data_IF_896535306888
#
_entry.id   IF_896535306888
#
_cell.length_a   1.000
_cell.length_b   1.000
_cell.length_c   1.000
_cell.angle_alpha   90.00
_cell.angle_beta   90.00
_cell.angle_gamma   90.00
#
_symmetry.space_group_name_H-M   'P 1'
#
loop_
_entity.id
_entity.type
_entity.pdbx_description
1 polymer ?
#
# COMPACT_ATOMS: atom_id res chain seq x y z
N UNK A 1 -10.60 25.79 13.98
CA UNK A 1 -9.46 25.69 13.31
C UNK A 1 -8.47 25.13 13.24
N UNK A 2 -7.89 24.16 12.26
CA UNK A 2 -6.89 23.85 12.10
C UNK A 2 -5.26 24.32 12.63
N UNK A 3 -4.77 23.43 13.67
CA UNK A 3 -3.56 23.95 14.19
C UNK A 3 -2.80 24.30 13.16
N UNK A 4 -2.36 25.43 12.46
CA UNK A 4 -1.16 25.70 11.92
C UNK A 4 -0.12 25.15 11.91
N UNK A 5 0.41 24.26 12.87
CA UNK A 5 1.38 24.06 13.48
C UNK A 5 1.50 22.25 13.41
N UNK A 6 0.10 21.95 13.47
CA UNK A 6 0.39 20.39 13.19
C UNK A 6 0.64 19.81 11.82
N UNK A 7 1.78 18.41 12.34
CA UNK A 7 2.09 17.92 11.22
C UNK A 7 1.19 17.65 9.94
N UNK A 8 1.56 17.51 8.59
CA UNK A 8 0.45 17.57 7.68
C UNK A 8 0.58 15.74 7.29
N UNK A 9 -0.52 15.25 7.42
CA UNK A 9 -1.41 14.05 7.35
C UNK A 9 -1.13 13.58 5.70
N UNK A 10 -0.67 12.90 5.53
CA UNK A 10 0.18 12.45 4.28
C UNK A 10 -0.40 10.44 4.01
N UNK A 11 -1.63 10.44 3.68
CA UNK A 11 -3.01 8.91 3.57
C UNK A 11 -1.80 8.37 2.32
N UNK A 12 -1.07 6.97 2.15
CA UNK A 12 -0.41 6.92 1.06
C UNK A 12 -0.86 5.68 0.97
N UNK A 13 -1.76 5.15 -0.66
CA UNK A 13 -1.86 3.84 -1.06
C UNK A 13 -1.20 2.96 -1.29
N UNK A 14 -0.93 1.72 -0.58
CA UNK A 14 0.32 0.71 -0.89
C UNK A 14 -0.35 -0.57 -1.69
N UNK A 15 0.27 -1.11 -2.54
CA UNK A 15 -0.30 -2.45 -2.73
C UNK A 15 1.09 -3.37 -3.21
N UNK A 16 0.76 -4.82 -3.19
CA UNK A 16 1.53 -5.59 -3.43
C UNK A 16 2.12 -5.53 -4.94
N UNK A 17 3.17 -5.44 -5.14
CA UNK A 17 4.00 -6.12 -6.53
C UNK A 17 3.00 -7.51 -7.27
N UNK A 18 2.66 -7.08 -7.99
CA UNK A 18 2.05 -8.44 -9.29
C UNK A 18 3.46 -9.51 -9.78
N UNK A 19 4.33 -8.41 -10.05
CA UNK A 19 5.56 -9.09 -10.64
C UNK A 19 6.34 -9.64 -9.59
N UNK A 20 7.04 -9.49 -8.43
CA UNK A 20 7.41 -10.35 -7.28
C UNK A 20 7.03 -10.97 -6.17
N UNK A 21 5.61 -10.64 -5.89
CA UNK A 21 4.78 -11.11 -5.08
C UNK A 21 5.16 -10.27 -3.64
N UNK A 22 4.48 -11.01 -3.02
CA UNK A 22 4.76 -10.62 -1.10
C UNK A 22 6.48 -10.75 -0.90
N UNK A 23 6.83 -10.09 -0.20
CA UNK A 23 6.66 -8.93 0.28
C UNK A 23 7.18 -7.49 -0.36
N UNK A 24 7.06 -7.83 -1.53
CA UNK A 24 7.30 -6.63 -2.28
C UNK A 24 6.39 -5.76 -3.15
N UNK A 25 6.50 -4.14 -2.78
CA UNK A 25 5.54 -3.28 -3.05
C UNK A 25 5.71 -3.04 -4.70
N UNK A 26 4.19 -2.63 -4.57
CA UNK A 26 4.33 -2.51 -6.80
C UNK A 26 5.47 -1.46 -6.80
N UNK A 27 5.71 -1.23 -8.14
CA UNK A 27 6.59 -0.86 -8.73
C UNK A 27 6.47 1.19 -8.71
N UNK A 28 4.94 1.20 -8.80
CA UNK A 28 4.25 2.55 -8.93
C UNK A 28 4.28 3.21 -7.39
N UNK A 29 3.61 2.58 -6.53
CA UNK A 29 3.51 2.47 -4.62
C UNK A 29 5.03 3.54 -4.09
N UNK A 30 6.16 2.44 -4.58
CA UNK A 30 7.38 2.19 -4.18
C UNK A 30 8.27 3.91 -4.22
N UNK A 31 7.65 4.22 -6.23
CA UNK A 31 7.96 5.24 -6.53
C UNK A 31 7.51 6.57 -6.15
N UNK A 32 6.00 6.35 -5.60
CA UNK A 32 5.15 7.58 -5.55
C UNK A 32 6.01 7.91 -3.86
N UNK A 33 6.46 6.72 -3.03
CA UNK A 33 6.50 6.94 -1.38
C UNK A 33 8.07 7.96 -1.91
N UNK A 34 9.17 7.41 -2.67
CA UNK A 34 10.51 8.27 -2.71
C UNK A 34 10.71 8.86 -3.50
N UNK A 35 9.66 9.09 -4.05
CA UNK A 35 9.18 11.46 -5.03
C UNK A 35 8.79 11.90 -3.66
N UNK A 36 7.68 11.43 -2.91
CA UNK A 36 6.94 11.84 -1.76
C UNK A 36 8.27 12.47 -0.64
N UNK A 37 9.06 11.56 -0.10
CA UNK A 37 9.74 11.61 0.67
C UNK A 37 11.18 13.08 0.08
N UNK A 38 11.33 12.96 -1.14
CA UNK A 38 12.32 13.67 -1.96
C UNK A 38 11.77 15.26 -2.30
N UNK A 39 10.59 15.02 -2.61
CA UNK A 39 10.00 16.32 -3.10
C UNK A 39 9.29 17.34 -2.38
N UNK A 40 8.56 16.23 -0.86
CA UNK A 40 7.71 16.83 -0.23
C UNK A 40 8.43 17.05 1.12
N UNK A 41 8.80 15.81 1.71
CA UNK A 41 9.32 15.72 2.98
C UNK A 41 10.46 16.72 3.26
N UNK A 42 11.69 16.37 1.89
CA UNK A 42 12.85 17.11 2.08
C UNK A 42 13.48 16.73 3.07
N UNK A 43 14.45 17.76 3.93
CA UNK A 43 14.70 17.49 5.34
C UNK A 43 13.35 17.92 6.40
N UNK A 44 12.42 17.99 6.32
CA UNK A 44 11.88 18.27 7.22
C UNK A 44 10.95 16.90 7.91
N UNK A 45 11.77 15.92 8.16
CA UNK A 45 10.42 14.71 8.30
C UNK A 45 9.43 15.08 9.56
N UNK A 46 9.28 15.85 10.54
CA UNK A 46 8.42 16.23 11.72
C UNK A 46 7.77 16.97 11.31
N UNK A 47 7.51 17.50 10.13
CA UNK A 47 6.57 18.43 9.49
C UNK A 47 5.20 17.43 8.93
N UNK A 48 5.55 16.29 8.89
CA UNK A 48 4.73 15.26 8.50
C UNK A 48 4.60 13.98 8.86
N UNK A 49 2.57 13.09 8.68
CA UNK A 49 2.39 12.08 9.27
C UNK A 49 1.92 11.56 8.59
N UNK A 50 2.74 10.00 8.04
CA UNK A 50 2.53 9.06 7.15
C UNK A 50 1.63 8.56 7.46
N UNK A 51 0.45 7.82 6.95
CA UNK A 51 -0.44 7.15 7.02
C UNK A 51 -0.45 5.98 5.68
N UNK A 52 -0.01 4.74 6.05
CA UNK A 52 0.30 3.80 5.07
C UNK A 52 -1.25 3.11 4.99
N UNK A 53 -1.91 2.56 3.97
CA UNK A 53 -3.19 2.40 3.90
C UNK A 53 -2.56 1.09 2.83
N UNK A 54 -3.04 -0.41 2.58
CA UNK A 54 -3.03 -1.16 2.36
C UNK A 54 -4.18 -1.62 2.36
N UNK A 55 -5.09 -1.98 1.19
CA UNK A 55 -6.37 -2.65 1.30
C UNK A 55 -6.35 -3.98 0.23
N UNK A 56 -6.43 -4.75 1.02
CA UNK A 56 -6.49 -6.59 0.80
C UNK A 56 -7.29 -6.90 -0.03
N UNK A 57 -8.05 -7.42 -0.83
CA UNK A 57 -8.86 -7.69 -1.96
C UNK A 57 -8.61 -9.68 -1.25
N UNK A 58 -9.70 -10.04 -0.98
CA UNK A 58 -9.64 -11.77 -0.16
C UNK A 58 -9.15 -12.00 -1.94
N UNK A 59 -8.87 -13.43 -2.22
CA UNK A 59 -8.82 -14.10 -3.39
C UNK A 59 -10.00 -14.65 -3.49
N UNK A 60 -10.33 -13.58 -4.93
CA UNK A 60 -11.80 -14.30 -5.77
C UNK A 60 -11.37 -15.64 -6.42
N UNK A 61 -9.92 -15.98 -6.17
CA UNK A 61 -9.56 -17.34 -7.29
C UNK A 61 -9.72 -18.23 -5.72
N UNK A 62 -10.89 -18.47 -5.21
CA UNK A 62 -11.16 -19.97 -4.62
C UNK A 62 -11.65 -20.70 -5.60
N UNK A 63 -11.17 -22.12 -5.47
CA UNK A 63 -10.56 -22.79 -6.65
C UNK A 63 -11.70 -23.32 -7.48
N UNK A 64 -12.16 -22.55 -8.76
CA UNK A 64 -12.63 -23.31 -9.35
C UNK A 64 -12.22 -24.22 -10.63
N UNK A 65 -10.58 -24.53 -9.71
CA UNK A 65 -9.90 -25.61 -10.30
C UNK A 65 -8.93 -26.78 -9.28
N UNK A 66 -10.02 -26.47 -7.87
CA UNK A 66 -9.59 -27.66 -7.15
C UNK A 66 -9.73 -28.97 -7.45
N UNK A 67 -9.20 -30.59 -8.07
CA UNK A 67 -9.98 -31.54 -8.39
C UNK A 67 -10.74 -32.26 -7.00
N UNK A 68 -10.42 -31.67 -5.84
CA UNK A 68 -10.56 -32.13 -4.48
C UNK A 68 -11.99 -32.13 -4.25
N UNK A 69 -12.77 -30.55 -4.74
CA UNK A 69 -13.78 -30.14 -4.29
C UNK A 69 -14.89 -30.54 -4.89
N UNK A 70 -14.91 -31.33 -6.61
CA UNK A 70 -15.38 -32.01 -6.82
C UNK A 70 -15.87 -33.49 -6.36
N UNK A 71 -15.01 -34.58 -5.55
CA UNK A 71 -15.48 -35.23 -5.12
C UNK A 71 -15.91 -35.78 -3.37
N UNK A 72 -16.24 -34.55 -3.04
CA UNK A 72 -17.80 -34.53 -2.06
C UNK A 72 -18.74 -33.90 -1.92
N UNK A 73 -19.36 -34.14 -3.03
CA UNK A 73 -20.96 -33.97 -3.71
C UNK A 73 -21.70 -35.61 -3.99
#
# INVERSE_FOLDING_TARGET
MADSSAPTRVMMAVNESSLKGYPHPSISCRTAFDWTLSKLVRSNPGGFHFLFLHVQVPDEDGPANDPVLGLLK
#
